data_IF_818168088575
#
_entry.id   IF_818168088575
#
_cell.length_a   1.000
_cell.length_b   1.000
_cell.length_c   1.000
_cell.angle_alpha   90.00
_cell.angle_beta   90.00
_cell.angle_gamma   90.00
#
_symmetry.space_group_name_H-M   'P 1'
#
loop_
_entity.id
_entity.type
_entity.pdbx_description
1 polymer ?
#
# COMPACT_ATOMS: atom_id res chain seq x y z
N UNK A 1 9.12 9.45 -4.19
CA UNK A 1 10.76 9.59 -3.49
C UNK A 1 11.79 10.77 -3.70
N UNK A 2 11.92 10.58 -5.03
CA UNK A 2 12.53 11.39 -6.11
C UNK A 2 13.19 12.68 -5.65
N UNK A 3 11.65 13.53 -5.70
CA UNK A 3 11.98 15.12 -5.46
C UNK A 3 11.80 14.92 -3.96
N UNK A 4 12.24 14.22 -2.81
CA UNK A 4 12.60 14.59 -1.54
C UNK A 4 14.48 14.37 -1.69
N UNK A 5 14.98 13.34 -2.58
CA UNK A 5 16.46 12.81 -2.69
C UNK A 5 16.87 14.17 -3.43
N UNK A 6 16.52 14.76 -4.52
CA UNK A 6 16.77 16.04 -5.46
C UNK A 6 16.97 17.23 -4.65
N UNK A 7 15.50 17.55 -3.74
CA UNK A 7 15.79 18.73 -2.82
C UNK A 7 16.55 18.67 -1.66
N UNK A 8 16.76 17.16 -1.13
CA UNK A 8 17.80 17.37 0.17
C UNK A 8 19.43 17.85 -0.24
N UNK A 9 19.77 17.69 -1.61
CA UNK A 9 21.13 17.83 -2.11
C UNK A 9 21.39 19.43 -1.56
N UNK A 10 20.62 20.67 -1.32
CA UNK A 10 20.50 21.53 -1.12
C UNK A 10 19.79 21.86 -0.24
N UNK A 11 19.82 22.22 0.85
CA UNK A 11 19.05 22.60 2.27
C UNK A 11 18.80 24.15 1.97
N UNK A 12 17.98 24.91 1.61
CA UNK A 12 17.58 26.39 1.40
C UNK A 12 16.53 25.98 2.26
N UNK A 13 15.84 27.29 2.65
CA UNK A 13 14.38 27.03 3.76
C UNK A 13 13.34 27.13 2.85
N UNK A 14 13.55 27.68 1.35
CA UNK A 14 12.00 26.60 0.41
C UNK A 14 12.21 25.33 0.65
N UNK A 15 13.43 24.66 0.03
CA UNK A 15 13.58 23.25 -0.15
C UNK A 15 13.20 22.60 1.28
N UNK A 16 13.30 22.89 2.27
CA UNK A 16 13.41 22.46 3.51
C UNK A 16 11.05 22.22 3.53
N UNK A 17 10.76 23.43 3.17
CA UNK A 17 9.44 23.28 2.64
C UNK A 17 8.79 23.00 2.61
N UNK A 18 9.55 22.07 0.89
CA UNK A 18 8.92 21.68 -0.10
C UNK A 18 9.26 20.07 0.19
N UNK A 19 10.44 19.81 1.47
CA UNK A 19 10.50 17.93 1.46
C UNK A 19 9.14 18.19 2.53
N UNK A 20 9.43 18.70 3.65
CA UNK A 20 8.20 18.92 4.82
C UNK A 20 7.09 19.00 3.72
N UNK A 21 6.32 18.96 2.82
CA UNK A 21 5.15 18.63 1.93
C UNK A 21 4.89 17.90 1.21
N UNK A 22 6.37 17.16 0.63
CA UNK A 22 6.46 15.90 0.08
C UNK A 22 6.39 14.47 1.18
N UNK A 23 6.68 14.56 2.21
CA UNK A 23 6.76 13.88 3.75
C UNK A 23 5.28 13.87 3.88
N UNK A 24 4.49 14.66 4.08
CA UNK A 24 3.36 14.89 4.63
C UNK A 24 1.84 14.63 3.99
N UNK A 25 2.26 14.30 2.37
CA UNK A 25 1.64 14.23 1.18
C UNK A 25 1.75 12.51 1.20
N UNK A 26 2.58 12.19 1.10
CA UNK A 26 3.17 10.82 1.02
C UNK A 26 2.80 9.94 2.20
N UNK A 27 3.02 10.58 3.70
CA UNK A 27 2.02 9.84 4.71
C UNK A 27 0.36 9.73 4.41
N UNK A 28 0.38 10.79 4.33
CA UNK A 28 -1.06 10.81 3.94
C UNK A 28 -1.63 9.80 3.14
N UNK A 29 -0.95 9.69 1.77
CA UNK A 29 -1.47 8.54 0.66
C UNK A 29 -1.23 7.45 1.04
N UNK A 30 -0.21 7.01 1.83
CA UNK A 30 -0.29 5.89 2.13
C UNK A 30 -0.60 5.21 3.32
N UNK A 31 -1.49 6.58 4.33
CA UNK A 31 -1.92 6.06 5.25
C UNK A 31 -3.50 5.68 4.96
N UNK A 32 -4.09 6.29 4.06
CA UNK A 32 -5.68 6.05 2.38
C UNK A 32 -5.26 4.45 1.99
N UNK A 33 -4.11 4.64 1.63
CA UNK A 33 -3.74 2.77 1.22
C UNK A 33 -4.57 2.03 2.11
N UNK A 34 -3.55 1.83 3.61
CA UNK A 34 -3.55 1.21 4.48
C UNK A 34 -4.94 1.10 4.98
N UNK A 35 -5.94 2.15 5.20
CA UNK A 35 -7.54 2.24 5.30
C UNK A 35 -8.00 1.59 4.80
N UNK A 36 -7.84 1.82 3.27
CA UNK A 36 -9.30 1.19 2.15
C UNK A 36 -8.41 -0.30 1.92
N UNK A 37 -7.29 -0.31 2.49
CA UNK A 37 -7.01 -1.87 2.41
C UNK A 37 -7.45 -2.67 3.65
N UNK A 38 -7.65 -2.66 4.71
CA UNK A 38 -8.23 -2.85 6.29
C UNK A 38 -9.52 -3.12 5.81
N UNK A 39 -10.42 -1.98 5.41
CA UNK A 39 -11.66 -1.54 5.79
C UNK A 39 -11.97 -2.12 4.78
N UNK A 40 -11.97 -1.75 3.76
CA UNK A 40 -12.83 -2.59 2.32
C UNK A 40 -12.73 -3.35 1.95
N UNK A 41 -10.55 -3.70 1.34
CA UNK A 41 -10.49 -4.82 0.71
C UNK A 41 -10.47 -6.05 1.60
N UNK A 42 -9.95 -6.04 3.01
CA UNK A 42 -9.44 -7.34 3.69
C UNK A 42 -10.77 -7.12 4.68
N UNK A 43 -11.68 -6.39 5.30
CA UNK A 43 -12.73 -6.42 5.76
C UNK A 43 -14.13 -7.15 5.51
N UNK A 44 -14.10 -6.36 4.45
CA UNK A 44 -15.53 -6.71 3.64
C UNK A 44 -15.54 -7.87 2.51
N UNK A 45 -13.97 -7.48 1.90
CA UNK A 45 -14.07 -9.16 0.59
C UNK A 45 -13.44 -10.03 0.68
N UNK A 46 -12.69 -10.21 1.63
CA UNK A 46 -11.85 -11.32 1.61
C UNK A 46 -12.71 -12.36 3.09
N UNK A 47 -13.94 -12.79 3.01
CA UNK A 47 -14.52 -14.04 3.50
C UNK A 47 -14.00 -15.01 3.22
N UNK A 48 -14.35 -15.69 4.39
CA UNK A 48 -13.93 -17.44 4.90
C UNK A 48 -14.64 -18.04 4.00
N UNK A 49 -13.88 -19.22 3.45
CA UNK A 49 -14.06 -20.02 2.90
C UNK A 49 -15.47 -20.98 2.98
N UNK A 50 -16.54 -20.93 2.41
CA UNK A 50 -17.73 -21.63 2.45
C UNK A 50 -18.63 -20.32 3.37
N UNK A 51 -18.36 -19.29 3.42
CA UNK A 51 -19.13 -18.01 3.80
C UNK A 51 -20.23 -17.53 2.75
N UNK A 52 -21.77 -16.96 2.84
CA UNK A 52 -22.01 -15.95 1.99
C UNK A 52 -21.67 -14.80 1.56
N UNK A 53 -21.42 -15.58 -0.32
CA UNK A 53 -20.49 -14.32 -1.00
C UNK A 53 -19.09 -14.69 -0.66
N UNK A 54 -18.57 -15.58 -0.21
CA UNK A 54 -17.15 -15.70 -0.40
C UNK A 54 -17.07 -15.90 -1.75
N UNK A 55 -15.43 -15.40 -2.25
CA UNK A 55 -14.93 -15.76 -3.43
C UNK A 55 -13.95 -16.74 -3.71
N UNK A 56 -13.93 -17.62 -2.71
CA UNK A 56 -12.83 -18.53 -2.31
C UNK A 56 -13.30 -20.40 -2.28
N UNK A 57 -13.07 -21.06 -2.96
CA UNK A 57 -12.98 -22.26 -3.06
C UNK A 57 -12.31 -23.17 -2.26
N UNK A 58 -11.01 -22.69 -1.94
CA UNK A 58 -9.97 -23.55 -0.92
C UNK A 58 -9.68 -22.92 0.09
N UNK A 59 -9.19 -23.09 0.94
CA UNK A 59 -8.14 -22.16 2.43
C UNK A 59 -6.91 -22.32 1.79
N UNK A 60 -6.60 -22.24 0.66
CA UNK A 60 -5.15 -22.13 -0.03
C UNK A 60 -5.52 -20.66 -0.55
N UNK A 61 -6.68 -20.43 -1.50
CA UNK A 61 -6.79 -19.04 -1.72
C UNK A 61 -7.29 -17.86 -0.86
N UNK A 62 -7.93 -18.41 -0.02
CA UNK A 62 -8.25 -17.27 1.45
C UNK A 62 -6.71 -16.85 1.49
N UNK A 63 -6.16 -17.68 2.47
CA UNK A 63 -4.81 -17.47 3.01
C UNK A 63 -3.90 -16.77 2.22
N UNK A 64 -3.84 -16.87 0.87
CA UNK A 64 -3.27 -16.28 0.07
C UNK A 64 -3.64 -15.02 -0.44
N UNK A 65 -5.03 -14.57 -0.27
CA UNK A 65 -5.60 -13.47 -0.59
C UNK A 65 -5.30 -12.65 1.14
N UNK A 66 -5.12 -13.02 2.29
CA UNK A 66 -4.76 -12.65 2.99
C UNK A 66 -3.70 -11.94 3.34
N UNK A 67 -2.52 -12.48 3.02
CA UNK A 67 -1.40 -12.33 2.97
C UNK A 67 -1.06 -11.33 1.85
N UNK A 68 -1.55 -11.41 0.70
CA UNK A 68 -2.17 -10.41 -0.29
C UNK A 68 -1.80 -8.96 0.13
N UNK A 69 -3.31 -8.55 0.93
CA UNK A 69 -3.50 -7.73 1.57
C UNK A 69 -2.92 -6.93 2.53
N UNK A 70 -2.48 -8.11 3.59
CA UNK A 70 -1.45 -7.82 4.73
C UNK A 70 -0.37 -7.57 3.96
N UNK A 71 0.32 -7.49 2.84
CA UNK A 71 1.66 -7.32 2.19
C UNK A 71 1.44 -5.84 2.00
N UNK A 72 0.46 -5.60 1.23
CA UNK A 72 0.21 -4.23 0.30
C UNK A 72 0.56 -2.96 2.16
N UNK A 73 -0.35 -3.56 2.92
CA UNK A 73 -0.57 -2.71 3.83
C UNK A 73 1.13 -2.69 5.17
N UNK A 74 1.45 -3.62 4.90
CA UNK A 74 3.09 -3.41 5.08
C UNK A 74 4.34 -2.46 4.19
N UNK A 75 4.37 -3.13 3.45
CA UNK A 75 4.58 -1.97 2.00
C UNK A 75 3.82 -0.80 2.18
N UNK A 76 3.32 -0.36 2.23
CA UNK A 76 2.49 1.02 1.95
C UNK A 76 2.85 1.88 3.40
N UNK A 77 3.61 1.27 4.54
CA UNK A 77 3.41 1.43 5.99
C UNK A 77 5.42 1.66 6.04
N UNK A 78 5.85 1.02 4.87
CA UNK A 78 7.40 1.04 4.96
C UNK A 78 7.73 2.44 3.92
N UNK A 79 6.92 2.64 2.56
CA UNK A 79 6.75 3.81 1.93
C UNK A 79 6.75 4.63 2.51
N UNK A 80 5.46 4.61 3.58
CA UNK A 80 5.21 6.00 4.22
C UNK A 80 6.33 6.55 5.50
N UNK A 81 7.19 5.90 5.92
CA UNK A 81 8.52 6.11 6.46
C UNK A 81 9.52 6.29 5.97
N UNK A 82 10.02 5.89 4.74
CA UNK A 82 11.42 5.94 4.33
C UNK A 82 11.20 7.09 3.05
N UNK A 83 12.41 7.21 2.36
CA UNK A 83 12.30 8.10 1.13
C UNK A 83 13.59 7.18 -0.11
N UNK A 84 13.28 5.49 0.34
CA UNK A 84 13.76 4.79 -0.60
C UNK A 84 12.85 4.84 -1.89
N UNK A 85 13.11 4.65 -3.06
CA UNK A 85 12.29 4.72 -4.15
C UNK A 85 11.95 2.87 -4.18
N UNK A 86 12.70 1.94 -3.58
CA UNK A 86 12.61 0.78 -3.83
C UNK A 86 11.72 0.42 -2.75
N UNK A 87 11.00 1.09 -1.68
CA UNK A 87 9.67 1.38 -1.09
C UNK A 87 8.71 1.58 -1.74
N UNK A 88 8.21 2.32 -2.68
CA UNK A 88 7.30 3.23 -3.49
C UNK A 88 6.96 1.68 -4.87
N UNK A 89 8.18 0.95 -5.16
CA UNK A 89 8.12 -0.02 -6.27
C UNK A 89 7.92 -1.29 -5.61
N UNK A 90 7.96 -1.66 -4.26
CA UNK A 90 7.66 -2.76 -3.70
C UNK A 90 6.07 -2.78 -3.20
N UNK A 91 5.86 -1.26 -2.92
CA UNK A 91 3.90 -0.95 -2.61
C UNK A 91 3.59 -1.11 -3.98
N UNK A 92 3.68 -1.07 -5.01
CA UNK A 92 3.59 -0.78 -6.58
C UNK A 92 3.13 -2.45 -6.75
N UNK A 93 4.04 -3.64 -6.88
CA UNK A 93 4.14 -4.40 -7.26
C UNK A 93 3.10 -5.06 -5.60
N UNK A 94 2.89 -5.13 -4.43
CA UNK A 94 2.18 -5.57 -3.97
C UNK A 94 0.58 -5.11 -4.20
N UNK A 95 0.23 -3.82 -4.92
CA UNK A 95 -1.04 -3.30 -5.28
C UNK A 95 -1.64 -4.17 -6.72
N UNK A 96 -0.10 -4.29 -7.36
CA UNK A 96 -0.68 -5.52 -8.58
C UNK A 96 -1.15 -6.50 -8.17
N UNK A 97 -0.40 -7.66 -7.37
CA UNK A 97 -0.65 -8.97 -6.97
C UNK A 97 -2.21 -9.03 -6.16
N UNK A 98 -2.25 -7.92 -5.63
CA UNK A 98 -3.42 -7.80 -4.60
C UNK A 98 -4.91 -7.71 -5.48
N UNK A 99 -4.54 -6.79 -6.63
CA UNK A 99 -5.61 -5.79 -7.54
C UNK A 99 -5.90 -7.36 -8.28
N UNK A 100 -5.34 -8.53 -8.92
CA UNK A 100 -5.53 -9.37 -9.34
C UNK A 100 -7.18 -10.07 -8.77
N UNK A 101 -7.42 -10.43 -7.50
CA UNK A 101 -8.70 -10.64 -6.65
C UNK A 101 -9.61 -9.77 -7.32
N UNK A 102 -9.28 -8.67 -7.81
CA UNK A 102 -10.38 -7.46 -8.15
C UNK A 102 -10.94 -7.29 -9.61
N UNK A 103 -10.02 -7.61 -10.38
CA UNK A 103 -9.35 -7.55 -11.83
C UNK A 103 -9.51 -8.61 -12.37
N UNK A 104 -9.59 -9.77 -11.77
CA UNK A 104 -10.38 -10.85 -13.03
C UNK A 104 -11.45 -11.10 -13.51
N UNK A 105 -11.57 -10.89 -14.86
CA UNK A 105 -13.10 -11.21 -15.23
C UNK A 105 -13.38 -12.53 -15.34
#
# INVERSE_FOLDING_TARGET
MVQINELSASLTAQNINQITRWVNTKEEHATKIITLVADYCLCQRVKPVGAAGSPFTSEKDYLDALKAHHYVMTAAMKAKQTIEVAGADALDHAVDDMAMMYTRA
#
